data_IF_871721006748
#
_entry.id   IF_871721006748
#
_cell.length_a   1.000
_cell.length_b   1.000
_cell.length_c   1.000
_cell.angle_alpha   90.00
_cell.angle_beta   90.00
_cell.angle_gamma   90.00
#
_symmetry.space_group_name_H-M   'P 1'
#
loop_
_entity.id
_entity.type
_entity.pdbx_description
1 polymer ?
#
# COMPACT_ATOMS: atom_id res chain seq x y z
N UNK A 1 28.69 13.01 -33.49
CA UNK A 1 28.79 13.98 -32.72
C UNK A 1 28.13 14.24 -31.63
N UNK A 2 28.75 14.80 -30.02
CA UNK A 2 28.68 14.26 -28.93
C UNK A 2 27.33 15.48 -29.17
N UNK A 3 25.90 15.15 -28.64
CA UNK A 3 24.39 15.51 -28.06
C UNK A 3 25.19 17.11 -27.18
N UNK A 4 25.48 18.20 -27.33
CA UNK A 4 26.25 19.08 -26.82
C UNK A 4 24.70 19.20 -25.33
N UNK A 5 25.07 19.51 -23.82
CA UNK A 5 24.14 19.36 -23.09
C UNK A 5 23.81 20.71 -22.88
N UNK A 6 22.54 21.04 -23.03
CA UNK A 6 22.11 22.31 -23.17
C UNK A 6 22.46 23.28 -21.43
N UNK A 7 22.87 24.31 -21.83
CA UNK A 7 22.90 25.37 -20.76
C UNK A 7 22.15 25.21 -19.86
N UNK A 8 22.12 25.32 -18.27
CA UNK A 8 21.06 26.11 -17.24
C UNK A 8 20.66 26.95 -17.72
N UNK A 9 19.28 27.06 -17.36
CA UNK A 9 18.54 27.97 -17.41
C UNK A 9 19.20 29.24 -16.71
N UNK A 10 19.81 28.90 -15.11
CA UNK A 10 20.04 30.06 -14.35
C UNK A 10 21.49 30.83 -15.33
N UNK A 11 22.13 29.94 -15.70
CA UNK A 11 23.59 30.66 -16.74
C UNK A 11 23.01 31.24 -17.93
N UNK A 12 21.70 30.36 -18.48
CA UNK A 12 21.78 31.55 -20.06
C UNK A 12 20.29 32.92 -19.48
N UNK A 13 20.12 32.67 -18.15
CA UNK A 13 19.42 33.55 -17.44
C UNK A 13 20.53 35.09 -17.20
N UNK A 14 21.50 34.60 -16.82
CA UNK A 14 22.05 35.60 -16.00
C UNK A 14 23.28 36.04 -17.48
N UNK A 15 23.67 34.59 -18.16
CA UNK A 15 24.59 35.24 -19.21
C UNK A 15 23.39 36.20 -20.13
N UNK A 16 22.50 35.93 -20.33
CA UNK A 16 21.19 36.90 -20.92
C UNK A 16 21.50 38.22 -20.90
N UNK A 17 20.83 38.27 -19.45
CA UNK A 17 20.85 39.75 -19.03
C UNK A 17 22.28 40.75 -19.24
N UNK A 18 23.73 39.98 -19.31
CA UNK A 18 24.88 40.66 -19.78
C UNK A 18 24.82 40.42 -21.53
N UNK A 19 24.60 41.50 -22.39
CA UNK A 19 24.77 41.50 -23.59
C UNK A 19 26.04 41.55 -23.96
N UNK A 20 27.36 42.29 -22.91
CA UNK A 20 28.60 41.53 -23.42
C UNK A 20 29.20 40.42 -23.65
N UNK A 21 28.32 39.17 -23.19
CA UNK A 21 29.19 37.99 -22.74
C UNK A 21 28.16 37.01 -23.71
N UNK A 22 26.73 37.72 -24.36
CA UNK A 22 26.59 36.88 -24.90
C UNK A 22 27.08 36.08 -26.58
N UNK A 23 27.98 36.91 -26.86
CA UNK A 23 28.71 36.28 -27.77
C UNK A 23 29.98 35.80 -27.88
N UNK A 24 30.15 35.35 -26.45
CA UNK A 24 31.01 33.91 -26.29
C UNK A 24 30.23 32.38 -25.82
N UNK A 25 30.20 31.68 -26.42
CA UNK A 25 29.18 30.55 -26.51
C UNK A 25 29.81 29.47 -25.41
N UNK A 26 31.45 29.50 -25.69
CA UNK A 26 32.18 28.58 -24.93
C UNK A 26 32.12 29.00 -23.57
N UNK A 27 31.94 30.29 -22.82
CA UNK A 27 32.02 30.73 -22.04
C UNK A 27 30.49 29.76 -21.21
N UNK A 28 29.37 30.05 -21.06
CA UNK A 28 28.38 30.02 -21.57
C UNK A 28 28.62 28.25 -20.89
N UNK A 29 28.43 27.78 -22.42
CA UNK A 29 28.88 25.87 -21.92
C UNK A 29 29.93 25.73 -20.49
N UNK A 30 31.06 26.60 -20.56
CA UNK A 30 31.98 26.02 -19.43
C UNK A 30 31.40 26.17 -18.37
N UNK A 31 30.88 27.33 -17.67
CA UNK A 31 30.37 27.99 -16.28
C UNK A 31 28.89 26.82 -16.32
N UNK A 32 28.01 26.74 -17.00
CA UNK A 32 27.29 25.55 -17.57
C UNK A 32 28.10 24.30 -16.63
N UNK A 33 28.67 23.40 -17.38
CA UNK A 33 29.24 22.71 -17.20
C UNK A 33 30.17 22.54 -15.36
N UNK A 34 30.80 23.49 -15.16
CA UNK A 34 31.13 23.83 -13.96
C UNK A 34 29.79 23.86 -12.52
N UNK A 35 28.84 24.40 -13.13
CA UNK A 35 27.98 24.87 -12.10
C UNK A 35 27.01 23.32 -11.89
N UNK A 36 26.86 22.34 -13.11
CA UNK A 36 26.36 20.90 -13.58
C UNK A 36 26.54 20.33 -12.08
N UNK A 37 25.95 20.33 -11.05
CA UNK A 37 25.59 19.20 -9.78
C UNK A 37 24.55 18.15 -10.31
N UNK A 38 24.29 18.17 -11.74
CA UNK A 38 23.40 17.50 -12.16
C UNK A 38 23.89 15.53 -12.03
N UNK A 39 25.48 15.69 -12.68
CA UNK A 39 25.94 14.80 -12.21
C UNK A 39 26.33 13.96 -11.34
N UNK A 40 26.24 14.66 -10.19
CA UNK A 40 26.83 14.25 -8.80
C UNK A 40 25.34 13.19 -8.00
N UNK A 41 23.85 13.73 -8.76
CA UNK A 41 22.45 13.40 -8.36
C UNK A 41 22.35 11.96 -8.38
N UNK A 42 22.16 10.53 -7.63
CA UNK A 42 21.96 9.28 -8.23
C UNK A 42 20.99 9.22 -9.43
N UNK A 43 20.74 8.65 -10.49
CA UNK A 43 19.54 8.82 -11.59
C UNK A 43 18.35 8.18 -10.82
N UNK A 44 18.10 7.65 -10.13
CA UNK A 44 17.09 7.28 -9.42
C UNK A 44 16.78 8.35 -8.47
N UNK A 45 17.50 8.93 -7.75
CA UNK A 45 16.98 10.08 -6.75
C UNK A 45 16.17 11.19 -7.63
N UNK A 46 16.66 11.39 -8.46
CA UNK A 46 16.32 12.21 -9.86
C UNK A 46 14.99 11.65 -10.46
N UNK A 47 14.53 10.50 -10.50
CA UNK A 47 13.44 10.40 -10.70
C UNK A 47 12.38 10.52 -9.64
N UNK A 48 12.76 10.55 -8.86
CA UNK A 48 11.53 10.84 -7.55
C UNK A 48 11.43 12.45 -7.80
N UNK A 49 12.25 13.07 -8.34
CA UNK A 49 12.23 14.38 -8.31
C UNK A 49 10.94 14.66 -9.87
N UNK A 50 10.67 13.99 -10.42
CA UNK A 50 9.44 13.78 -11.60
C UNK A 50 9.95 14.62 -13.07
N UNK A 51 11.17 15.28 -12.71
CA UNK A 51 11.92 16.17 -13.92
C UNK A 51 12.26 15.42 -14.79
N UNK A 52 11.49 15.22 -16.45
CA UNK A 52 12.40 14.92 -17.62
C UNK A 52 13.36 15.41 -17.88
N UNK A 53 13.36 16.95 -17.95
CA UNK A 53 14.91 17.85 -18.43
C UNK A 53 15.82 17.36 -17.44
N UNK A 54 15.93 17.35 -16.59
CA UNK A 54 16.81 16.55 -15.23
C UNK A 54 17.11 15.34 -15.54
N UNK A 55 16.32 14.52 -16.04
CA UNK A 55 16.86 13.11 -16.16
C UNK A 55 17.74 12.86 -17.95
N UNK A 56 16.64 13.66 -18.68
CA UNK A 56 17.78 14.10 -19.83
C UNK A 56 19.12 14.57 -20.17
N UNK A 57 19.45 15.34 -18.69
CA UNK A 57 20.63 16.14 -18.84
C UNK A 57 21.60 15.13 -18.41
N UNK A 58 21.30 14.31 -17.16
CA UNK A 58 22.01 12.92 -16.69
C UNK A 58 21.98 12.41 -17.43
N UNK A 59 21.05 11.98 -18.56
CA UNK A 59 21.23 10.90 -19.56
C UNK A 59 22.61 11.07 -20.52
N UNK A 60 22.47 12.68 -20.87
CA UNK A 60 23.39 12.99 -21.98
C UNK A 60 24.56 12.91 -21.87
N UNK A 61 25.17 13.26 -20.20
CA UNK A 61 25.87 13.45 -19.37
C UNK A 61 27.02 12.05 -19.58
N UNK A 62 25.81 10.92 -19.45
CA UNK A 62 26.55 9.41 -19.98
C UNK A 62 26.59 9.36 -21.07
N UNK A 63 26.69 9.93 -22.36
CA UNK A 63 27.03 9.94 -23.63
C UNK A 63 28.36 9.75 -23.99
N UNK A 64 29.63 10.35 -23.05
CA UNK A 64 30.61 10.01 -22.86
C UNK A 64 31.36 8.48 -22.82
N UNK A 65 30.26 7.21 -22.37
CA UNK A 65 30.61 6.14 -21.66
C UNK A 65 29.96 5.52 -22.95
N UNK A 66 29.11 6.01 -24.03
CA UNK A 66 28.71 5.25 -25.27
C UNK A 66 29.03 4.97 -26.53
N UNK A 67 30.31 5.87 -26.73
CA UNK A 67 31.74 5.21 -27.83
C UNK A 67 32.37 4.93 -26.99
N UNK A 68 33.06 3.77 -26.81
CA UNK A 68 34.26 3.52 -26.41
C UNK A 68 35.24 4.45 -26.72
N UNK A 69 35.76 5.36 -26.61
CA UNK A 69 36.77 5.83 -27.05
C UNK A 69 37.60 5.27 -26.18
N UNK A 70 38.61 4.47 -27.30
CA UNK A 70 39.84 4.15 -26.35
C UNK A 70 41.14 5.41 -25.33
N UNK A 71 40.08 6.27 -24.78
CA UNK A 71 41.09 7.31 -24.26
C UNK A 71 40.43 7.64 -22.75
N UNK A 72 39.40 6.45 -22.38
CA UNK A 72 39.39 6.52 -20.50
C UNK A 72 40.31 4.78 -20.29
N UNK A 73 41.17 4.70 -20.39
CA UNK A 73 41.68 3.98 -18.89
C UNK A 73 41.68 4.51 -17.97
N UNK A 74 40.41 3.83 -17.40
CA UNK A 74 40.33 4.59 -15.69
C UNK A 74 39.50 3.20 -15.23
N UNK A 75 40.19 2.38 -14.45
CA UNK A 75 39.21 1.41 -13.50
C UNK A 75 38.48 2.06 -12.16
N UNK A 76 38.03 3.85 -13.07
CA UNK A 76 36.61 4.24 -11.68
C UNK A 76 35.37 3.46 -12.24
N UNK A 77 35.25 2.69 -10.88
CA UNK A 77 33.12 2.35 -10.87
C UNK A 77 32.57 3.53 -10.47
N UNK A 78 31.60 4.09 -11.55
CA UNK A 78 30.81 4.88 -11.95
C UNK A 78 29.55 4.56 -12.35
N UNK A 79 28.20 4.51 -12.07
CA UNK A 79 26.73 4.28 -12.25
C UNK A 79 26.66 4.87 -13.35
N UNK A 80 26.90 6.12 -14.30
CA UNK A 80 26.74 6.55 -15.53
C UNK A 80 27.50 5.27 -16.71
N UNK A 81 28.83 4.83 -16.17
CA UNK A 81 29.20 4.02 -17.35
C UNK A 81 28.36 2.48 -17.40
N UNK A 82 27.74 2.30 -16.19
CA UNK A 82 27.02 0.92 -16.11
C UNK A 82 25.77 1.41 -16.40
N UNK A 83 24.79 2.49 -17.10
CA UNK A 83 23.50 2.84 -17.13
C UNK A 83 23.86 2.35 -18.74
N UNK A 84 25.02 2.45 -19.49
CA UNK A 84 25.20 2.50 -20.77
C UNK A 84 25.86 0.93 -21.26
N UNK A 85 26.63 0.72 -20.60
CA UNK A 85 27.43 -0.52 -20.79
C UNK A 85 26.69 -1.76 -20.15
N UNK A 86 25.98 -1.98 -19.34
CA UNK A 86 25.71 -2.70 -18.47
C UNK A 86 23.93 -3.44 -18.05
N UNK A 87 23.00 -4.59 -18.96
CA UNK A 87 22.04 -4.57 -19.65
C UNK A 87 21.26 -5.16 -18.26
N UNK A 88 21.98 -5.45 -17.27
CA UNK A 88 21.17 -5.67 -16.02
C UNK A 88 21.28 -4.83 -14.87
N UNK A 89 22.24 -3.76 -15.48
CA UNK A 89 21.97 -2.63 -14.44
C UNK A 89 21.10 -1.57 -15.26
N UNK A 90 20.83 -1.78 -16.63
CA UNK A 90 19.55 -0.80 -17.15
C UNK A 90 18.35 -1.48 -16.94
N UNK A 91 18.22 -3.29 -16.98
CA UNK A 91 16.80 -3.55 -16.82
C UNK A 91 16.64 -3.61 -15.35
N UNK A 92 17.92 -3.14 -14.46
CA UNK A 92 17.34 -2.52 -12.78
C UNK A 92 16.92 -0.89 -12.71
N UNK A 93 17.41 -0.50 -13.66
CA UNK A 93 17.19 0.90 -13.75
C UNK A 93 15.66 1.43 -13.95
N UNK A 94 15.67 0.85 -15.43
CA UNK A 94 14.07 0.48 -15.86
C UNK A 94 12.85 -0.23 -14.98
N UNK A 95 13.18 -1.01 -14.22
CA UNK A 95 12.73 -1.21 -13.09
C UNK A 95 11.97 -0.36 -12.07
N UNK A 96 13.02 0.14 -11.25
CA UNK A 96 12.98 0.74 -9.93
C UNK A 96 12.44 2.03 -10.73
N UNK A 97 13.14 2.71 -11.36
CA UNK A 97 12.30 4.38 -12.51
C UNK A 97 10.55 3.86 -12.79
N UNK A 98 10.49 2.66 -12.88
CA UNK A 98 8.80 2.55 -13.13
C UNK A 98 8.04 2.37 -11.59
N UNK A 99 8.57 1.51 -10.77
CA UNK A 99 8.21 1.02 -9.80
C UNK A 99 7.90 2.72 -8.95
N UNK A 100 8.97 4.07 -9.01
CA UNK A 100 8.62 5.25 -8.37
C UNK A 100 7.39 5.79 -9.31
N UNK A 101 7.81 5.77 -10.43
CA UNK A 101 6.48 6.97 -11.68
C UNK A 101 5.95 6.28 -11.46
N UNK A 102 5.45 4.93 -11.75
CA UNK A 102 3.91 4.57 -11.27
C UNK A 102 2.87 4.85 -10.64
N UNK A 103 3.02 4.65 -9.40
CA UNK A 103 2.29 5.37 -8.11
C UNK A 103 2.10 6.83 -7.85
N UNK A 104 3.47 7.27 -8.96
CA UNK A 104 3.69 8.64 -8.73
C UNK A 104 2.67 9.50 -9.93
N UNK A 105 1.56 8.78 -10.55
CA UNK A 105 1.10 8.87 -11.87
C UNK A 105 2.13 9.99 -13.21
N UNK A 106 3.25 9.74 -13.08
CA UNK A 106 4.47 10.61 -13.63
C UNK A 106 3.99 10.00 -15.03
N UNK A 107 3.49 10.33 -15.77
CA UNK A 107 3.29 9.55 -17.20
C UNK A 107 4.98 10.20 -18.03
N UNK A 108 5.19 11.30 -17.76
CA UNK A 108 6.15 11.60 -18.70
C UNK A 108 7.48 11.20 -18.40
N UNK A 109 8.21 10.78 -16.60
CA UNK A 109 9.17 9.94 -16.55
C UNK A 109 8.84 8.50 -17.22
N UNK A 110 7.34 7.94 -17.42
CA UNK A 110 7.40 6.80 -18.05
C UNK A 110 7.73 6.41 -19.41
N UNK A 111 7.11 7.76 -20.03
CA UNK A 111 7.22 7.34 -21.60
C UNK A 111 8.35 7.97 -21.75
N UNK A 112 9.55 8.94 -20.70
CA UNK A 112 10.84 9.12 -21.16
C UNK A 112 11.62 7.34 -21.04
N UNK A 113 11.12 6.63 -19.49
CA UNK A 113 12.57 5.50 -20.04
C UNK A 113 11.77 4.60 -20.77
N UNK A 114 10.84 4.48 -21.21
CA UNK A 114 10.53 3.79 -22.39
C UNK A 114 11.09 3.75 -23.66
N UNK A 115 11.25 5.24 -23.95
CA UNK A 115 11.75 5.97 -25.18
C UNK A 115 13.43 5.71 -24.96
N UNK A 116 14.32 5.19 -24.21
CA UNK A 116 15.34 4.98 -23.94
C UNK A 116 15.61 3.49 -24.09
N UNK A 117 14.56 2.40 -23.56
CA UNK A 117 14.91 1.45 -23.18
C UNK A 117 13.66 0.41 -23.97
N UNK A 118 13.02 0.30 -24.86
CA UNK A 118 11.97 -0.37 -25.61
C UNK A 118 11.66 -1.65 -25.87
N UNK A 119 13.24 -2.99 -25.44
CA UNK A 119 12.97 -3.87 -25.35
C UNK A 119 12.76 -4.47 -23.67
N UNK A 120 12.91 -3.71 -22.84
CA UNK A 120 12.59 -4.29 -21.81
C UNK A 120 11.77 -4.72 -20.83
N UNK A 121 11.53 -5.62 -20.17
CA UNK A 121 10.06 -6.63 -20.16
C UNK A 121 9.46 -5.35 -18.44
N UNK A 122 8.00 -5.00 -18.89
CA UNK A 122 7.75 -4.51 -17.49
C UNK A 122 6.82 -6.03 -16.79
N UNK A 123 7.07 -6.16 -15.47
CA UNK A 123 6.66 -6.92 -14.82
C UNK A 123 5.68 -6.68 -13.81
N UNK A 124 4.59 -7.68 -13.80
CA UNK A 124 3.04 -7.78 -12.78
C UNK A 124 3.20 -6.97 -11.75
N UNK A 125 4.53 -7.31 -10.98
CA UNK A 125 4.76 -5.65 -9.81
C UNK A 125 4.64 -3.91 -10.33
N UNK A 126 5.28 -4.16 -11.66
CA UNK A 126 4.83 -2.62 -11.90
C UNK A 126 3.61 -2.17 -12.14
N UNK A 127 3.02 -3.06 -12.91
CA UNK A 127 1.64 -3.12 -13.25
C UNK A 127 0.63 -3.28 -12.33
N UNK A 128 0.71 -3.49 -11.11
CA UNK A 128 -0.02 -4.29 -10.11
C UNK A 128 0.23 -2.36 -8.98
N UNK A 129 1.40 -1.72 -9.19
CA UNK A 129 1.16 -0.42 -8.71
C UNK A 129 0.91 0.16 -9.45
N UNK A 130 0.99 0.72 -10.25
CA UNK A 130 0.12 1.14 -11.38
C UNK A 130 -1.88 0.94 -10.79
N UNK A 131 -1.89 0.01 -11.12
CA UNK A 131 -3.40 -0.50 -10.81
C UNK A 131 -4.00 0.20 -9.65
N UNK A 132 -2.86 -0.23 -8.33
CA UNK A 132 -3.20 0.76 -6.99
C UNK A 132 -3.03 1.79 -6.95
N UNK A 133 -2.34 2.51 -7.53
CA UNK A 133 -2.54 4.14 -7.39
C UNK A 133 -3.79 4.51 -8.41
N UNK A 134 -3.79 3.64 -9.47
CA UNK A 134 -5.23 4.45 -10.35
C UNK A 134 -4.77 5.20 -11.35
N UNK A 135 -3.67 4.31 -11.66
CA UNK A 135 -3.25 5.69 -12.93
C UNK A 135 -3.64 4.83 -14.26
N UNK A 136 -4.51 4.88 -14.41
CA UNK A 136 -5.38 4.68 -15.60
C UNK A 136 -4.45 4.89 -17.33
N UNK A 137 -3.59 5.96 -17.13
CA UNK A 137 -3.29 6.43 -18.04
C UNK A 137 -2.17 5.99 -18.75
N UNK A 138 -1.07 5.82 -17.62
CA UNK A 138 -0.03 4.58 -17.69
C UNK A 138 -0.39 3.14 -17.90
N UNK A 139 -1.37 2.39 -17.49
CA UNK A 139 -1.72 1.77 -17.81
C UNK A 139 -1.93 1.40 -19.43
N UNK A 140 -3.01 2.69 -19.76
CA UNK A 140 -2.86 2.89 -21.28
C UNK A 140 -2.19 2.48 -22.27
N UNK A 141 -0.95 3.24 -21.55
CA UNK A 141 0.34 3.80 -22.29
C UNK A 141 1.04 2.02 -22.36
N UNK A 142 1.01 1.22 -21.48
CA UNK A 142 1.50 0.29 -21.47
C UNK A 142 0.94 -0.52 -22.32
N UNK A 143 -0.66 -0.90 -22.65
CA UNK A 143 -1.00 -1.18 -22.95
C UNK A 143 -0.98 -1.35 -25.24
N UNK A 144 -0.96 0.11 -24.86
CA UNK A 144 -0.84 0.73 -26.34
C UNK A 144 0.58 0.40 -26.92
N UNK A 145 1.26 0.07 -26.37
CA UNK A 145 3.22 -0.30 -26.35
C UNK A 145 3.69 -1.56 -25.95
N UNK A 146 2.77 -2.19 -26.18
CA UNK A 146 2.80 -4.10 -25.84
C UNK A 146 3.36 -4.72 -27.11
N UNK A 147 3.84 -5.33 -27.12
CA UNK A 147 4.89 -6.03 -28.61
C UNK A 147 3.40 -6.71 -28.79
N UNK A 148 3.20 -7.67 -28.21
CA UNK A 148 1.75 -8.25 -29.07
C UNK A 148 0.82 -7.09 -29.20
N UNK A 149 0.43 -6.19 -28.66
CA UNK A 149 -0.91 -5.13 -29.49
C UNK A 149 -0.06 -4.41 -30.53
N UNK A 150 1.16 -4.28 -30.88
CA UNK A 150 2.16 -3.30 -31.76
C UNK A 150 1.85 -4.34 -32.76
N UNK A 151 1.95 -5.95 -32.85
CA UNK A 151 2.07 -7.11 -33.92
C UNK A 151 0.76 -6.64 -34.49
N UNK A 152 -0.32 -7.56 -33.19
CA UNK A 152 -1.49 -6.86 -34.46
C UNK A 152 -2.26 -6.20 -34.89
N UNK A 153 -1.30 -4.74 -34.81
CA UNK A 153 -1.60 -3.34 -35.67
C UNK A 153 -0.66 -3.01 -36.80
N UNK A 154 0.14 -4.25 -37.00
CA UNK A 154 1.20 -4.03 -37.99
C UNK A 154 2.08 -2.63 -38.05
N UNK A 155 1.97 -2.66 -36.76
CA UNK A 155 3.21 -1.49 -36.31
C UNK A 155 4.18 -2.06 -36.20
N UNK A 156 5.77 -1.74 -37.17
CA UNK A 156 6.74 -2.18 -37.03
C UNK A 156 7.56 -1.01 -35.81
N UNK A 157 7.39 -1.32 -34.50
CA UNK A 157 7.61 -0.86 -33.21
C UNK A 157 7.93 -2.40 -32.44
N UNK A 158 9.11 -1.71 -31.67
CA UNK A 158 9.53 -2.55 -30.54
C UNK A 158 8.81 -2.33 -29.25
N UNK A 159 7.99 -2.99 -28.73
CA UNK A 159 7.04 -2.75 -27.79
C UNK A 159 7.50 -3.65 -26.41
N UNK A 160 7.08 -3.14 -25.32
CA UNK A 160 7.65 -3.74 -24.18
C UNK A 160 6.76 -5.41 -23.72
N UNK A 161 7.52 -6.46 -23.49
CA UNK A 161 7.05 -7.30 -22.96
C UNK A 161 5.94 -6.90 -21.67
N UNK A 162 5.05 -7.13 -21.05
CA UNK A 162 4.02 -6.70 -20.38
C UNK A 162 2.94 -7.67 -19.38
N UNK A 163 3.72 -7.88 -18.15
CA UNK A 163 3.11 -9.02 -17.56
C UNK A 163 1.82 -8.33 -16.87
N UNK A 164 0.58 -8.89 -17.60
CA UNK A 164 -0.49 -8.31 -17.09
C UNK A 164 -1.56 -9.19 -15.76
N UNK A 165 -0.75 -10.26 -15.59
CA UNK A 165 -1.42 -11.40 -14.62
C UNK A 165 -0.90 -11.16 -13.34
N UNK A 166 -0.98 -12.20 -12.77
CA UNK A 166 -0.55 -12.31 -11.09
C UNK A 166 -1.40 -11.21 -10.00
N UNK A 167 -0.95 -10.22 -9.33
CA UNK A 167 -1.60 -9.11 -8.70
C UNK A 167 -2.62 -8.25 -9.18
N UNK A 168 -2.01 -8.20 -10.46
CA UNK A 168 -2.65 -7.09 -11.06
C UNK A 168 -4.15 -6.46 -10.50
N UNK A 169 -4.85 -7.37 -11.26
CA UNK A 169 -6.12 -7.57 -10.49
C UNK A 169 -6.55 -7.31 -8.98
N UNK A 170 -5.96 -7.43 -7.81
CA UNK A 170 -6.36 -7.52 -7.00
C UNK A 170 -6.19 -5.97 -6.47
N UNK A 171 -4.62 -5.55 -6.95
CA UNK A 171 -3.71 -4.32 -6.63
C UNK A 171 -5.26 -3.34 -7.13
N UNK A 172 -5.64 -3.15 -8.17
CA UNK A 172 -6.45 -2.26 -9.00
C UNK A 172 -7.89 -2.27 -7.88
N UNK A 173 -8.83 -3.37 -7.22
CA UNK A 173 -9.21 -3.72 -6.31
C UNK A 173 -8.77 -3.22 -4.62
N UNK A 174 -7.44 -3.14 -4.54
CA UNK A 174 -7.50 -2.58 -3.43
C UNK A 174 -7.07 -1.15 -3.49
N UNK A 175 -7.21 -0.31 -4.68
CA UNK A 175 -6.86 0.82 -5.14
C UNK A 175 -8.59 1.54 -5.29
N UNK A 176 -9.27 0.82 -5.01
CA UNK A 176 -10.89 1.29 -5.22
C UNK A 176 -11.13 1.67 -6.58
N UNK A 177 -10.59 1.30 -7.38
CA UNK A 177 -10.53 1.65 -9.13
C UNK A 177 -11.16 0.61 -9.78
N UNK A 178 -12.45 0.66 -9.52
CA UNK A 178 -13.41 -0.58 -10.66
C UNK A 178 -13.51 -0.57 -11.80
N UNK A 179 -13.07 0.44 -12.36
CA UNK A 179 -12.89 0.84 -13.64
C UNK A 179 -11.65 0.79 -14.61
N UNK A 180 -10.53 -0.05 -13.46
CA UNK A 180 -9.34 -0.74 -13.92
C UNK A 180 -9.69 -2.12 -13.89
N UNK A 181 -10.54 -2.72 -12.73
CA UNK A 181 -10.66 -3.90 -13.24
C UNK A 181 -11.75 -4.39 -14.02
N UNK A 182 -12.56 -3.69 -14.51
CA UNK A 182 -13.33 -3.42 -15.89
C UNK A 182 -12.48 -3.52 -17.40
N UNK A 183 -11.49 -2.63 -16.95
CA UNK A 183 -10.71 -2.28 -18.04
C UNK A 183 -10.16 -3.62 -18.19
N UNK A 184 -9.08 -4.07 -17.16
CA UNK A 184 -8.49 -5.33 -17.28
C UNK A 184 -9.13 -6.66 -17.55
N UNK A 185 -10.46 -6.45 -17.08
CA UNK A 185 -11.29 -7.64 -17.96
C UNK A 185 -11.51 -7.50 -19.73
N UNK A 186 -12.34 -6.37 -19.80
CA UNK A 186 -12.24 -6.18 -21.25
C UNK A 186 -10.60 -6.19 -21.99
N UNK A 187 -9.89 -6.85 -21.40
CA UNK A 187 -9.04 -6.23 -22.33
C UNK A 187 -8.15 -7.21 -22.22
N UNK A 188 -7.89 -7.78 -21.27
CA UNK A 188 -6.81 -9.32 -21.01
C UNK A 188 -7.31 -10.07 -20.51
N UNK A 189 -8.65 -10.47 -20.87
CA UNK A 189 -9.87 -11.92 -19.88
C UNK A 189 -8.76 -13.18 -20.05
N UNK A 190 -8.03 -13.52 -20.67
CA UNK A 190 -7.24 -14.61 -20.42
C UNK A 190 -5.78 -14.59 -19.66
N UNK A 191 -5.70 -13.29 -19.04
CA UNK A 191 -4.60 -13.34 -18.66
C UNK A 191 -4.36 -13.99 -16.90
N UNK A 192 -2.97 -14.14 -16.85
CA UNK A 192 -3.39 -15.39 -15.33
C UNK A 192 -3.19 -14.80 -13.99
N UNK A 193 -4.47 -14.01 -13.57
CA UNK A 193 -4.95 -13.35 -12.64
C UNK A 193 -5.00 -14.20 -11.59
N UNK A 194 -4.44 -13.98 -9.77
CA UNK A 194 -4.34 -14.52 -9.10
C UNK A 194 -5.85 -13.95 -8.62
N UNK A 195 -6.52 -14.76 -8.75
CA UNK A 195 -8.84 -14.65 -8.62
C UNK A 195 -8.75 -14.79 -6.90
N UNK A 196 -8.21 -16.17 -6.45
CA UNK A 196 -8.14 -16.05 -5.13
C UNK A 196 -7.85 -14.63 -3.67
N UNK A 197 -6.33 -14.20 -4.51
CA UNK A 197 -6.41 -13.23 -3.92
C UNK A 197 -6.99 -12.10 -4.22
N UNK A 198 -7.56 -11.05 -5.50
CA UNK A 198 -8.67 -10.34 -5.53
C UNK A 198 -9.81 -10.83 -4.96
N UNK A 199 -10.09 -11.73 -4.75
CA UNK A 199 -11.42 -11.99 -4.14
C UNK A 199 -11.27 -11.83 -2.65
N UNK A 200 -10.55 -12.37 -1.75
CA UNK A 200 -9.53 -11.59 -0.77
C UNK A 200 -9.57 -9.86 -0.77
N UNK A 201 -9.21 -9.08 -1.53
CA UNK A 201 -8.72 -7.93 -1.54
C UNK A 201 -10.33 -7.31 -2.11
N UNK A 202 -11.06 -7.91 -2.68
CA UNK A 202 -12.44 -7.78 -2.78
C UNK A 202 -13.17 -7.01 -1.26
N UNK A 203 -13.16 -8.27 -0.52
CA UNK A 203 -13.98 -8.78 0.45
C UNK A 203 -12.97 -7.58 2.16
N UNK A 204 -11.52 -7.63 2.06
CA UNK A 204 -11.15 -6.19 2.37
C UNK A 204 -11.44 -4.40 1.89
N UNK A 205 -11.62 -4.26 0.73
CA UNK A 205 -12.55 -3.10 0.69
C UNK A 205 -13.65 -3.15 1.00
N UNK A 206 -14.22 -4.56 0.77
CA UNK A 206 -15.90 -4.49 0.93
C UNK A 206 -16.93 -4.03 -0.31
N UNK A 207 -16.46 -4.50 -1.67
CA UNK A 207 -17.24 -4.69 -2.39
C UNK A 207 -17.46 -6.36 -2.85
N UNK A 208 -18.54 -6.15 -2.32
CA UNK A 208 -19.31 -7.89 -2.71
C UNK A 208 -19.65 -8.11 -3.98
N UNK A 209 -20.23 -6.87 -4.87
CA UNK A 209 -20.65 -6.89 -5.99
C UNK A 209 -19.01 -7.85 -7.09
N UNK A 210 -18.03 -6.72 -6.72
CA UNK A 210 -16.73 -7.52 -7.75
C UNK A 210 -16.58 -9.17 -6.78
N UNK A 211 -16.90 -9.11 -5.55
CA UNK A 211 -16.37 -10.68 -5.10
C UNK A 211 -17.42 -11.64 -5.59
N UNK A 212 -18.81 -11.51 -5.53
CA UNK A 212 -19.52 -12.02 -6.23
C UNK A 212 -18.89 -12.27 -8.07
N UNK A 213 -18.51 -11.13 -8.32
CA UNK A 213 -18.33 -11.46 -9.97
C UNK A 213 -17.18 -12.57 -9.82
N UNK A 214 -16.03 -12.27 -9.34
CA UNK A 214 -14.97 -13.25 -8.98
C UNK A 214 -15.04 -14.19 -8.32
N UNK A 215 -15.99 -14.42 -7.81
CA UNK A 215 -16.57 -16.25 -8.33
C UNK A 215 -17.24 -16.48 -9.30
N UNK A 216 -18.37 -16.01 -9.62
CA UNK A 216 -18.36 -16.77 -11.54
C UNK A 216 -17.24 -16.39 -12.33
N UNK A 217 -16.36 -15.80 -12.21
CA UNK A 217 -15.36 -15.82 -13.02
C UNK A 217 -14.03 -17.16 -13.16
N UNK A 218 -14.75 -18.40 -11.80
CA UNK A 218 -14.06 -19.48 -10.66
C UNK A 218 -13.22 -19.02 -10.02
N UNK A 219 -13.05 -18.06 -9.67
CA UNK A 219 -12.51 -17.73 -7.92
C UNK A 219 -13.02 -19.00 -6.98
N UNK A 220 -12.24 -19.28 -6.47
CA UNK A 220 -12.32 -20.41 -4.92
C UNK A 220 -12.00 -19.61 -3.61
N UNK A 221 -12.98 -20.28 -3.01
CA UNK A 221 -12.75 -20.26 -1.49
C UNK A 221 -11.43 -20.65 -1.25
N UNK A 222 -10.48 -19.68 -0.56
CA UNK A 222 -8.84 -20.46 0.18
C UNK A 222 -9.51 -21.59 0.80
N UNK A 223 -9.02 -23.17 0.43
CA UNK A 223 -9.67 -24.25 0.85
C UNK A 223 -9.44 -24.31 2.34
N UNK A 224 -10.19 -24.30 3.06
CA UNK A 224 -10.29 -24.87 4.59
C UNK A 224 -9.49 -25.78 4.73
N UNK A 225 -8.04 -25.76 4.47
CA UNK A 225 -7.05 -26.42 5.09
C UNK A 225 -6.86 -26.29 6.65
N UNK A 226 -6.45 -26.99 7.29
CA UNK A 226 -6.47 -27.90 8.58
C UNK A 226 -5.64 -26.29 9.49
N UNK A 227 -5.51 -24.98 9.52
CA UNK A 227 -5.21 -24.21 9.98
C UNK A 227 -5.97 -23.20 10.24
N UNK A 228 -6.74 -22.79 11.06
CA UNK A 228 -7.63 -21.41 11.58
C UNK A 228 -7.27 -20.12 10.90
N UNK A 229 -5.79 -20.04 10.62
CA UNK A 229 -5.54 -19.12 10.29
C UNK A 229 -5.07 -18.77 8.57
N UNK A 230 -5.74 -19.69 8.38
CA UNK A 230 -5.67 -20.22 6.68
C UNK A 230 -7.43 -19.37 5.90
N UNK A 231 -8.16 -18.67 6.68
CA UNK A 231 -9.54 -18.46 6.47
C UNK A 231 -9.50 -17.26 6.13
N UNK A 232 -10.16 -16.58 5.34
CA UNK A 232 -10.79 -15.33 4.94
C UNK A 232 -10.24 -14.77 6.06
N UNK A 233 -9.57 -13.12 6.24
CA UNK A 233 -9.43 -12.93 7.70
C UNK A 233 -10.34 -11.94 8.23
N UNK A 234 -11.66 -12.74 8.52
CA UNK A 234 -12.68 -12.43 8.62
C UNK A 234 -12.91 -11.63 10.12
N UNK A 235 -11.59 -12.05 11.21
CA UNK A 235 -11.41 -10.76 12.15
C UNK A 235 -11.09 -9.45 11.56
N UNK A 236 -10.17 -9.02 10.09
CA UNK A 236 -9.58 -8.05 10.01
C UNK A 236 -10.88 -7.36 9.36
N UNK A 237 -11.71 -8.12 8.68
CA UNK A 237 -13.13 -7.76 8.19
C UNK A 237 -14.16 -7.15 9.31
N UNK A 238 -14.25 -7.64 10.60
CA UNK A 238 -14.84 -7.34 11.41
C UNK A 238 -14.01 -6.19 12.15
N UNK A 239 -13.14 -5.94 12.01
CA UNK A 239 -12.24 -4.54 12.22
C UNK A 239 -12.64 -3.29 11.39
N UNK A 240 -13.68 -3.41 10.52
CA UNK A 240 -13.91 -2.63 9.22
C UNK A 240 -14.99 -2.09 9.59
N UNK A 241 -16.19 -2.11 9.99
CA UNK A 241 -17.28 -1.72 10.59
C UNK A 241 -18.38 -2.20 8.83
N UNK A 242 -17.46 -3.19 8.33
CA UNK A 242 -18.19 -4.15 7.34
C UNK A 242 -19.47 -5.24 7.57
N UNK A 243 -19.79 -4.47 8.32
CA UNK A 243 -21.65 -5.76 8.38
C UNK A 243 -22.04 -6.61 7.14
N UNK A 244 -22.22 -5.34 6.08
CA UNK A 244 -22.63 -6.10 4.66
C UNK A 244 -21.93 -7.03 4.24
N UNK A 245 -20.41 -7.26 4.28
CA UNK A 245 -19.37 -8.35 4.46
C UNK A 245 -19.54 -9.73 4.81
N UNK A 246 -19.91 -9.57 6.12
CA UNK A 246 -20.17 -10.12 7.41
C UNK A 246 -21.03 -11.06 6.92
N UNK A 247 -22.98 -10.45 6.74
CA UNK A 247 -23.56 -11.26 6.33
C UNK A 247 -23.35 -12.06 5.34
N UNK A 248 -22.89 -11.04 4.58
CA UNK A 248 -22.66 -11.99 2.80
C UNK A 248 -21.88 -13.46 2.93
N UNK A 249 -20.88 -13.24 4.06
CA UNK A 249 -19.96 -14.64 4.18
C UNK A 249 -20.61 -15.18 5.17
N UNK A 250 -21.45 -14.80 6.06
CA UNK A 250 -22.35 -15.68 6.82
C UNK A 250 -22.97 -17.22 6.94
N UNK A 251 -24.06 -16.10 5.44
CA UNK A 251 -25.07 -16.93 4.35
C UNK A 251 -24.53 -17.86 3.83
N UNK A 252 -22.94 -17.76 3.43
CA UNK A 252 -22.05 -19.22 2.86
C UNK A 252 -21.41 -19.80 3.20
N UNK A 253 -21.88 -19.98 5.25
CA UNK A 253 -21.12 -19.99 6.06
C UNK A 253 -19.23 -20.39 5.51
N UNK A 254 -18.66 -18.90 5.02
CA UNK A 254 -17.33 -18.81 5.10
C UNK A 254 -16.72 -18.02 6.37
N UNK A 255 -17.19 -17.72 7.34
CA UNK A 255 -17.09 -17.62 8.61
C UNK A 255 -17.10 -18.36 9.82
N UNK A 256 -17.11 -18.11 11.04
CA UNK A 256 -17.24 -18.41 11.73
C UNK A 256 -17.18 -17.21 12.91
N UNK A 257 -18.69 -16.76 12.99
CA UNK A 257 -19.33 -16.04 14.08
C UNK A 257 -18.97 -16.23 15.58
N UNK A 258 -18.64 -17.65 15.72
CA UNK A 258 -18.35 -17.76 17.01
C UNK A 258 -16.30 -17.61 17.27
N UNK A 259 -15.97 -16.89 16.61
CA UNK A 259 -14.76 -17.00 16.66
C UNK A 259 -14.08 -15.70 17.33
N UNK A 260 -13.97 -15.46 18.40
CA UNK A 260 -13.29 -14.43 19.84
C UNK A 260 -12.93 -13.46 18.61
N UNK A 261 -11.88 -13.89 18.32
CA UNK A 261 -11.11 -12.73 17.56
C UNK A 261 -11.56 -11.70 16.79
N UNK A 262 -13.05 -11.89 16.02
CA UNK A 262 -13.88 -11.32 15.70
C UNK A 262 -14.28 -10.10 16.30
N UNK A 263 -15.02 -11.03 17.77
CA UNK A 263 -15.45 -10.34 18.30
C UNK A 263 -14.50 -9.09 19.26
N UNK A 264 -13.55 -9.13 19.47
CA UNK A 264 -12.44 -8.77 19.91
C UNK A 264 -12.01 -7.67 18.90
N UNK A 265 -11.89 -8.19 17.39
CA UNK A 265 -11.50 -7.10 16.47
C UNK A 265 -12.67 -5.94 16.17
N UNK A 266 -14.20 -6.26 16.25
CA UNK A 266 -15.31 -5.55 16.39
C UNK A 266 -14.67 -4.26 17.07
N UNK A 267 -14.71 -4.72 18.53
CA UNK A 267 -14.47 -4.12 19.74
C UNK A 267 -13.41 -2.87 19.89
N UNK A 268 -12.37 -3.62 19.59
CA UNK A 268 -11.11 -2.75 18.50
C UNK A 268 -11.17 -1.45 17.67
N UNK A 269 -12.59 -1.60 16.98
CA UNK A 269 -12.55 -1.29 15.93
C UNK A 269 -14.02 0.18 16.51
N UNK A 270 -14.43 -0.50 17.42
CA UNK A 270 -15.25 0.23 17.86
C UNK A 270 -16.50 0.11 16.96
N UNK A 271 -17.11 -0.63 16.30
CA UNK A 271 -17.93 -0.57 15.23
C UNK A 271 -19.02 -1.79 15.90
N UNK A 272 -19.94 -1.40 16.57
CA UNK A 272 -21.31 -1.45 17.58
C UNK A 272 -22.00 -2.25 17.17
N UNK A 273 -22.59 -2.49 15.51
CA UNK A 273 -22.93 -2.90 15.34
C UNK A 273 -22.84 -4.33 14.93
N UNK A 274 -21.56 -4.64 14.39
CA UNK A 274 -20.48 -5.88 14.37
C UNK A 274 -20.50 -6.07 15.46
N UNK A 275 -20.51 -5.78 16.98
CA UNK A 275 -20.22 -6.52 17.83
C UNK A 275 -21.46 -6.80 18.77
N UNK A 276 -22.92 -6.43 18.27
CA UNK A 276 -24.05 -6.40 18.43
C UNK A 276 -24.33 -7.86 17.93
N UNK A 277 -24.30 -7.94 16.09
CA UNK A 277 -24.76 -8.98 15.51
C UNK A 277 -23.60 -10.29 15.97
N UNK A 278 -22.31 -9.86 16.59
CA UNK A 278 -21.49 -10.97 16.97
C UNK A 278 -22.02 -11.82 18.09
N UNK A 279 -22.76 -10.97 19.36
CA UNK A 279 -23.35 -10.80 20.80
C UNK A 279 -24.00 -11.96 19.76
N UNK A 280 -25.46 -11.64 19.40
CA UNK A 280 -26.72 -12.39 19.06
C UNK A 280 -26.54 -13.62 18.31
N UNK A 281 -25.91 -13.88 18.16
CA UNK A 281 -24.87 -15.11 17.20
C UNK A 281 -23.98 -16.16 18.45
N UNK A 282 -23.65 -15.57 19.22
CA UNK A 282 -23.14 -15.99 20.31
C UNK A 282 -24.24 -17.08 21.51
N UNK A 283 -25.49 -16.16 21.59
CA UNK A 283 -26.31 -16.32 22.69
C UNK A 283 -25.96 -15.62 23.83
N UNK A 284 -26.29 -16.33 24.96
CA UNK A 284 -26.24 -16.06 26.72
C UNK A 284 -25.22 -16.95 27.33
N UNK A 285 -23.97 -17.64 26.48
CA UNK A 285 -23.44 -18.53 27.35
C UNK A 285 -22.65 -18.16 28.48
N UNK A 286 -22.10 -19.40 29.15
CA UNK A 286 -20.86 -18.78 29.85
C UNK A 286 -19.26 -18.21 28.99
N UNK A 287 -19.72 -19.00 28.03
CA UNK A 287 -18.08 -18.60 26.84
C UNK A 287 -18.49 -17.46 26.58
N UNK A 288 -19.53 -16.82 25.82
CA UNK A 288 -19.90 -15.64 25.05
C UNK A 288 -19.87 -14.48 26.51
N UNK A 289 -20.27 -14.63 27.32
CA UNK A 289 -19.82 -13.42 28.68
C UNK A 289 -18.65 -13.50 28.54
N UNK A 290 -17.51 -14.52 28.77
CA UNK A 290 -16.21 -14.45 28.96
C UNK A 290 -15.71 -13.87 27.92
N UNK A 291 -16.05 -14.22 26.77
CA UNK A 291 -15.70 -13.53 25.07
C UNK A 291 -16.24 -12.31 25.22
N UNK A 292 -17.16 -11.54 25.44
CA UNK A 292 -17.56 -10.53 25.72
C UNK A 292 -16.88 -9.46 26.38
N UNK A 293 -16.74 -10.29 27.63
CA UNK A 293 -14.98 -9.65 28.84
C UNK A 293 -14.19 -8.80 28.29
N UNK A 294 -13.55 -9.85 27.45
CA UNK A 294 -12.23 -10.10 26.47
C UNK A 294 -12.19 -8.72 26.03
N UNK A 295 -13.04 -8.64 24.98
CA UNK A 295 -13.78 -7.46 24.24
C UNK A 295 -14.01 -6.35 24.72
N UNK A 296 -14.62 -6.04 25.69
CA UNK A 296 -14.66 -5.27 26.70
C UNK A 296 -13.24 -4.27 26.61
N UNK A 297 -12.59 -5.39 27.37
CA UNK A 297 -11.17 -4.61 27.68
C UNK A 297 -10.59 -4.54 26.49
N UNK A 298 -10.58 -4.98 25.37
CA UNK A 298 -10.07 -4.45 23.88
C UNK A 298 -10.74 -3.30 23.66
N UNK A 299 -12.10 -3.08 23.85
CA UNK A 299 -12.57 -1.53 23.48
C UNK A 299 -11.94 -0.65 24.15
N UNK A 300 -11.76 -0.97 25.46
CA UNK A 300 -11.30 0.09 27.13
C UNK A 300 -10.04 0.53 26.69
N UNK A 301 -9.25 -0.28 25.59
CA UNK A 301 -7.70 -0.04 25.32
C UNK A 301 -7.58 1.03 24.30
N UNK A 302 -8.46 0.91 23.54
CA UNK A 302 -8.53 1.66 21.81
C UNK A 302 -9.59 2.51 21.79
N UNK A 303 -10.61 3.27 22.94
CA UNK A 303 -10.90 4.34 22.47
C UNK A 303 -12.66 3.86 22.32
N UNK A 304 -13.33 2.92 21.89
CA UNK A 304 -14.63 2.67 22.05
C UNK A 304 -15.62 3.12 23.13
N UNK A 305 -15.49 3.90 23.45
CA UNK A 305 -16.36 3.42 25.03
C UNK A 305 -17.80 3.53 25.22
N UNK A 306 -18.52 3.78 23.67
CA UNK A 306 -19.59 2.91 23.61
C UNK A 306 -19.85 1.28 23.07
N UNK A 307 -19.09 0.95 22.84
CA UNK A 307 -18.80 -0.33 22.75
C UNK A 307 -18.33 -1.14 24.32
N UNK A 308 -17.98 -0.78 24.71
CA UNK A 308 -17.09 -1.10 26.18
C UNK A 308 -18.63 -1.20 26.80
N UNK A 309 -19.54 0.08 27.21
CA UNK A 309 -20.79 0.04 27.73
C UNK A 309 -21.50 -1.14 27.57
N UNK A 310 -22.07 -1.17 26.06
CA UNK A 310 -22.74 -2.36 25.77
C UNK A 310 -22.45 -3.46 26.20
N UNK A 311 -21.11 -4.14 25.86
CA UNK A 311 -20.78 -4.84 26.38
C UNK A 311 -21.02 -5.35 27.97
N UNK A 312 -21.00 -4.25 28.41
CA UNK A 312 -20.60 -4.49 29.59
C UNK A 312 -22.23 -4.73 30.57
N UNK A 313 -23.38 -3.82 29.68
CA UNK A 313 -24.97 -4.19 30.00
C UNK A 313 -25.00 -5.73 29.57
N UNK A 314 -24.20 -5.98 28.48
CA UNK A 314 -24.50 -7.50 28.64
C UNK A 314 -23.94 -8.23 29.44
N UNK A 315 -22.59 -8.16 29.75
CA UNK A 315 -22.12 -9.04 31.04
C UNK A 315 -22.90 -9.08 32.18
N UNK A 316 -23.52 -7.54 32.58
CA UNK A 316 -24.10 -7.79 34.05
C UNK A 316 -25.05 -8.38 34.24
N UNK A 317 -25.90 -8.44 32.78
CA UNK A 317 -27.12 -9.08 32.75
C UNK A 317 -26.97 -10.84 32.86
N UNK A 318 -26.10 -11.07 32.69
CA UNK A 318 -25.31 -12.87 32.86
C UNK A 318 -24.52 -13.32 34.08
N UNK A 319 -24.19 -11.69 34.86
CA UNK A 319 -23.03 -12.16 35.77
C UNK A 319 -23.68 -12.18 37.40
N UNK A 320 -23.54 -12.78 37.88
CA UNK A 320 -22.77 -12.63 39.66
C UNK A 320 -21.16 -12.38 39.41
N UNK A 321 -20.80 -11.50 40.80
CA UNK A 321 -19.57 -10.88 40.95
C UNK A 321 -18.34 -11.41 40.17
N UNK A 322 -18.00 -10.23 39.47
CA UNK A 322 -16.24 -10.57 39.17
C UNK A 322 -15.09 -11.12 38.81
N UNK A 323 -14.71 -11.97 38.01
CA UNK A 323 -14.11 -13.22 37.99
C UNK A 323 -12.16 -12.29 38.74
N UNK A 324 -11.26 -13.23 39.05
CA UNK A 324 -9.82 -12.11 39.37
C UNK A 324 -9.07 -12.13 38.24
N UNK A 325 -9.40 -13.11 37.22
CA UNK A 325 -8.67 -12.60 35.77
C UNK A 325 -9.06 -11.46 35.35
N UNK A 326 -10.22 -10.92 35.65
CA UNK A 326 -11.02 -9.84 34.82
C UNK A 326 -10.52 -8.57 35.35
N UNK A 327 -10.33 -8.34 37.00
CA UNK A 327 -9.66 -7.78 37.75
C UNK A 327 -8.85 -7.03 37.49
N UNK A 328 -7.87 -7.95 37.38
CA UNK A 328 -6.18 -7.65 36.69
C UNK A 328 -6.20 -6.95 35.15
N UNK A 329 -6.83 -7.64 34.72
CA UNK A 329 -7.26 -7.23 32.85
C UNK A 329 -7.91 -5.77 33.62
N UNK A 330 -8.86 -5.66 34.38
CA UNK A 330 -9.65 -4.13 34.29
C UNK A 330 -7.96 -3.22 35.10
N UNK A 331 -7.58 -3.53 35.86
CA UNK A 331 -6.43 -2.47 36.38
C UNK A 331 -5.09 -2.19 34.69
N UNK A 332 -5.00 -3.50 34.28
CA UNK A 332 -4.31 -3.08 33.21
C UNK A 332 -4.41 -2.21 31.97
N UNK A 333 -6.39 -2.11 31.83
CA UNK A 333 -6.51 -0.73 30.84
C UNK A 333 -6.91 0.52 31.69
N UNK A 334 -6.96 0.82 32.94
CA UNK A 334 -6.69 1.82 33.45
C UNK A 334 -5.57 2.30 33.51
N UNK A 335 -4.53 1.74 33.83
CA UNK A 335 -2.99 1.86 33.87
C UNK A 335 -2.55 2.88 32.15
N UNK A 336 -3.34 1.52 30.99
CA UNK A 336 -3.20 2.21 29.99
C UNK A 336 -4.09 3.46 29.45
N UNK A 337 -5.49 3.41 29.59
CA UNK A 337 -5.86 4.63 29.68
C UNK A 337 -4.95 6.39 30.18
N UNK A 338 -5.16 5.79 31.80
CA UNK A 338 -3.83 7.43 32.26
C UNK A 338 -2.75 7.35 31.63
N UNK A 339 -1.62 6.43 30.99
CA UNK A 339 -0.95 6.67 30.20
C UNK A 339 -0.93 7.54 28.95
N UNK A 340 -2.64 7.12 28.33
CA UNK A 340 -2.31 8.14 27.03
C UNK A 340 -3.57 9.24 27.25
N UNK A 341 -3.92 9.45 28.23
CA UNK A 341 -4.42 10.67 28.80
C UNK A 341 -6.18 10.41 28.31
N UNK A 342 -6.78 9.29 28.64
CA UNK A 342 -8.23 9.13 28.03
C UNK A 342 -8.92 9.46 29.67
N UNK A 343 -9.24 10.64 29.87
CA UNK A 343 -10.22 10.73 30.66
C UNK A 343 -11.58 10.37 30.75
N UNK A 344 -11.90 10.30 29.91
CA UNK A 344 -13.02 9.72 29.80
C UNK A 344 -13.38 8.07 29.62
N UNK A 345 -12.43 7.00 29.19
CA UNK A 345 -12.21 5.75 29.74
C UNK A 345 -11.91 5.74 31.34
N UNK A 346 -10.90 6.46 31.39
CA UNK A 346 -10.77 6.29 33.16
C UNK A 346 -11.63 6.85 34.12
N UNK A 347 -12.45 7.55 34.01
CA UNK A 347 -13.59 7.85 34.48
C UNK A 347 -14.29 6.46 34.13
N UNK A 348 -14.96 6.22 33.46
CA UNK A 348 -16.17 5.46 33.36
C UNK A 348 -15.42 3.96 34.16
N UNK A 349 -14.54 3.31 33.67
CA UNK A 349 -13.58 2.50 34.98
C UNK A 349 -13.41 2.59 36.43
N UNK A 350 -13.31 3.91 36.78
CA UNK A 350 -13.82 4.09 38.35
C UNK A 350 -14.75 4.31 38.60
N UNK A 351 -16.00 4.78 37.76
CA UNK A 351 -17.12 4.31 38.08
C UNK A 351 -17.91 3.51 38.51
N UNK A 352 -17.69 1.93 37.56
CA UNK A 352 -17.87 1.08 37.39
C UNK A 352 -17.25 0.11 38.21
N UNK A 353 -15.80 0.39 38.27
CA UNK A 353 -15.29 -1.21 39.25
C UNK A 353 -14.27 -0.36 40.56
N UNK A 354 -14.59 1.04 40.49
CA UNK A 354 -13.97 1.18 41.76
C UNK A 354 -14.23 0.96 42.93
N UNK A 355 -15.37 0.35 43.48
CA UNK A 355 -15.86 -0.16 43.99
C UNK A 355 -14.79 -1.92 44.48
N UNK A 356 -14.67 -1.94 43.43
CA UNK A 356 -14.24 -3.54 43.35
C UNK A 356 -12.38 -3.74 43.40
N UNK A 357 -12.02 -2.77 42.64
CA UNK A 357 -10.43 -2.44 42.05
C UNK A 357 -10.11 -0.78 43.20
N UNK A 358 -8.53 -1.58 43.50
CA UNK A 358 -8.00 0.08 43.96
C UNK A 358 -7.06 0.20 43.03
N UNK A 359 -7.21 0.79 41.85
CA UNK A 359 -6.61 1.59 40.52
C UNK A 359 -5.60 2.29 40.96
N UNK A 360 -5.36 2.66 42.20
CA UNK A 360 -4.14 3.81 42.95
C UNK A 360 -2.90 2.82 43.66
N UNK A 361 -3.05 1.36 43.79
CA UNK A 361 -2.29 0.32 44.71
C UNK A 361 -1.62 -0.08 43.42
N UNK A 362 -0.70 -0.94 43.48
CA UNK A 362 0.55 -1.61 42.55
C UNK A 362 0.23 -3.25 43.60
N UNK A 363 0.32 -4.01 42.88
CA UNK A 363 0.02 -5.81 43.02
C UNK A 363 0.77 -6.26 44.55
N UNK A 364 1.70 -5.22 45.18
CA UNK A 364 1.96 -5.49 46.38
C UNK A 364 1.39 -4.13 47.83
N UNK A 365 0.63 -3.49 47.12
CA UNK A 365 -0.18 -2.23 48.30
C UNK A 365 0.26 -0.94 48.00
N UNK A 366 1.51 -0.46 47.55
CA UNK A 366 1.92 0.32 47.03
C UNK A 366 1.11 1.73 46.33
N UNK A 367 1.41 2.79 46.51
CA UNK A 367 0.80 3.73 45.89
C UNK A 367 1.39 4.13 44.26
N UNK A 368 0.48 3.65 43.34
CA UNK A 368 1.23 4.04 41.64
C UNK A 368 1.06 5.07 41.85
N UNK A 369 2.17 6.24 41.47
CA UNK A 369 2.61 7.36 40.97
C UNK A 369 1.88 7.63 39.90
N UNK A 370 0.98 8.34 39.50
CA UNK A 370 0.34 9.07 39.00
C UNK A 370 1.85 10.25 37.71
#
# INVERSE_FOLDING_TARGET
MACAVPPLLAVRLVFGAKTELVDVPHLIESMSGLLDTSVDVPPLRACKLGSVKLLDRIWNSSDVYAQDSTAVTSETFTLRKFLRADRHYQQYFFTSTLKEAAPSKNLGVVKWISSKFPTFQVSSEIVARACLAGALDILQFFHDNCTQVLEKREKFGVGHPVDWGNLTMSAAILGRRSDIVWWLHRHFPDANYNLEIALESALKVGNVLIAKWLLNQGAEWRRRRRNPTERIDACYVAGQERLDVLHWLDERGQIDSGDVRMLVNAAKGGHLEVVRWLIEHRGSSTAAVADAMLATHAAASKWPLKVAKFLREFTKEAEGSPTSELLDSIEGNMRMAARRGRLGVARWLLEEYGDSVDFFVDDKGHPISV
#
